data_IF_825906877518
#
_entry.id   IF_825906877518
#
_cell.length_a   1.000
_cell.length_b   1.000
_cell.length_c   1.000
_cell.angle_alpha   90.00
_cell.angle_beta   90.00
_cell.angle_gamma   90.00
#
_symmetry.space_group_name_H-M   'P 1'
#
loop_
_entity.id
_entity.type
_entity.pdbx_description
1 polymer ?
#
# COMPACT_ATOMS: atom_id res chain seq x y z
N UNK A 1 -9.54 54.88 -16.67
CA UNK A 1 -9.65 53.93 -15.28
C UNK A 1 -8.69 53.17 -15.40
N UNK A 2 -8.04 53.10 -14.31
CA UNK A 2 -6.57 52.23 -13.82
C UNK A 2 -6.71 51.23 -13.51
N UNK A 3 -5.96 50.26 -14.05
CA UNK A 3 -6.37 48.63 -13.95
C UNK A 3 -5.62 48.90 -12.33
N UNK A 4 -5.50 48.67 -11.14
CA UNK A 4 -5.65 48.41 -10.32
C UNK A 4 -4.86 46.69 -10.38
N UNK A 5 -5.58 46.42 -10.94
CA UNK A 5 -4.58 44.40 -11.02
C UNK A 5 -3.48 43.88 -11.30
N UNK A 6 -2.84 44.72 -12.10
CA UNK A 6 -1.70 45.13 -12.88
C UNK A 6 0.06 45.36 -11.31
N UNK A 7 -0.73 46.44 -10.58
CA UNK A 7 0.18 47.04 -9.91
C UNK A 7 0.11 46.15 -8.78
N UNK A 8 -1.14 45.46 -8.48
CA UNK A 8 -0.83 44.86 -7.11
C UNK A 8 0.04 43.13 -7.71
N UNK A 9 0.17 42.76 -9.20
CA UNK A 9 0.60 41.43 -9.66
C UNK A 9 2.64 42.25 -9.20
N UNK A 10 2.69 43.02 -9.74
CA UNK A 10 4.03 43.88 -9.55
C UNK A 10 4.27 43.50 -8.30
N UNK A 11 3.50 44.14 -7.51
CA UNK A 11 4.31 44.27 -5.86
C UNK A 11 4.74 42.84 -5.48
N UNK A 12 3.52 42.02 -5.82
CA UNK A 12 3.88 40.69 -5.28
C UNK A 12 4.86 40.01 -5.50
N UNK A 13 5.64 40.26 -7.42
CA UNK A 13 6.59 39.78 -7.56
C UNK A 13 8.20 40.15 -7.16
N UNK A 14 7.67 41.41 -6.79
CA UNK A 14 8.76 42.28 -6.04
C UNK A 14 9.02 41.38 -4.80
N UNK A 15 7.77 41.31 -3.64
CA UNK A 15 7.97 40.53 -2.67
C UNK A 15 8.68 39.40 -2.56
N UNK A 16 8.43 38.20 -3.39
CA UNK A 16 8.38 36.86 -3.66
C UNK A 16 10.32 37.05 -4.13
N UNK A 17 10.44 37.82 -4.73
CA UNK A 17 11.89 37.72 -5.86
C UNK A 17 12.73 38.21 -4.73
N UNK A 18 12.24 39.52 -3.49
CA UNK A 18 13.13 39.95 -2.83
C UNK A 18 13.49 38.53 -1.11
N UNK A 19 12.20 37.97 -0.99
CA UNK A 19 12.47 36.82 -0.59
C UNK A 19 13.22 35.63 -0.57
N UNK A 20 13.47 35.49 -2.04
CA UNK A 20 13.95 34.76 -2.53
C UNK A 20 15.19 35.01 -2.69
N UNK A 21 16.14 36.08 -3.07
CA UNK A 21 17.31 37.03 -2.57
C UNK A 21 17.56 36.59 -1.05
N UNK A 22 17.07 37.15 -0.63
CA UNK A 22 17.59 37.22 0.79
C UNK A 22 17.84 35.59 1.49
N UNK A 23 16.64 34.80 0.97
CA UNK A 23 17.47 33.62 1.61
C UNK A 23 18.80 32.81 0.52
N UNK A 24 18.87 33.20 -0.88
CA UNK A 24 19.93 32.38 -1.27
C UNK A 24 21.50 33.44 -0.83
N UNK A 25 20.96 35.05 -0.41
CA UNK A 25 22.18 35.06 0.01
C UNK A 25 22.14 34.62 1.45
N UNK A 26 21.32 34.74 2.10
CA UNK A 26 21.96 34.15 3.54
C UNK A 26 22.50 32.45 3.19
N UNK A 27 21.89 31.48 2.36
CA UNK A 27 22.82 30.67 2.47
C UNK A 27 24.23 30.86 1.38
N UNK A 28 24.43 31.78 0.48
CA UNK A 28 25.60 31.77 -0.18
C UNK A 28 26.66 32.11 1.19
N UNK A 29 26.33 32.77 1.75
CA UNK A 29 27.27 33.51 2.95
C UNK A 29 27.60 32.47 3.77
N UNK A 30 26.75 31.56 4.15
CA UNK A 30 27.16 30.38 4.95
C UNK A 30 28.00 29.37 4.32
N UNK A 31 28.55 29.04 3.39
CA UNK A 31 29.17 28.57 2.19
C UNK A 31 30.76 29.36 2.10
N UNK A 32 30.82 30.90 2.39
CA UNK A 32 31.99 31.58 1.87
C UNK A 32 32.77 31.29 3.17
N UNK A 33 32.08 31.69 4.52
CA UNK A 33 32.60 31.61 5.99
C UNK A 33 33.30 30.13 6.70
N UNK A 34 32.92 29.07 5.76
CA UNK A 34 33.41 27.80 6.25
C UNK A 34 34.95 27.57 5.99
N UNK A 35 35.73 28.77 5.66
CA UNK A 35 37.36 28.16 5.88
C UNK A 35 37.89 29.02 7.39
N UNK A 36 37.85 29.32 7.98
CA UNK A 36 38.28 30.10 9.04
C UNK A 36 37.80 29.70 10.55
N UNK A 37 38.91 29.19 11.33
CA UNK A 37 38.77 28.41 12.23
C UNK A 37 37.87 27.51 13.08
N UNK A 38 38.83 26.56 13.84
CA UNK A 38 38.83 25.16 14.35
C UNK A 38 38.23 24.95 15.78
N UNK A 39 37.27 26.40 15.90
CA UNK A 39 36.72 26.45 17.41
C UNK A 39 34.99 26.54 17.10
N UNK A 40 34.46 25.98 16.68
CA UNK A 40 32.94 26.11 17.09
C UNK A 40 31.78 24.85 17.10
N UNK A 41 31.88 24.30 18.43
CA UNK A 41 31.48 22.93 18.34
C UNK A 41 29.73 23.24 19.03
N UNK A 42 29.43 24.40 18.43
CA UNK A 42 27.88 25.09 18.45
C UNK A 42 27.05 24.73 17.37
N UNK A 43 27.11 24.08 16.09
CA UNK A 43 26.25 24.84 14.91
C UNK A 43 25.56 23.08 14.77
N UNK A 44 25.33 22.08 15.59
CA UNK A 44 24.46 20.95 15.92
C UNK A 44 22.77 21.06 16.11
N UNK A 45 22.12 22.23 15.59
CA UNK A 45 20.82 22.39 15.64
C UNK A 45 20.70 23.61 14.26
N UNK A 46 20.42 22.62 12.90
CA UNK A 46 19.62 23.42 12.48
C UNK A 46 18.66 22.37 12.55
N UNK A 47 17.45 22.65 13.50
CA UNK A 47 16.38 22.05 13.53
C UNK A 47 15.96 22.23 11.45
N UNK A 48 15.79 21.22 10.62
CA UNK A 48 15.46 20.98 10.10
C UNK A 48 13.72 20.82 10.48
N UNK A 49 13.43 22.38 10.19
CA UNK A 49 11.76 22.06 9.96
C UNK A 49 11.10 20.58 9.37
N UNK A 50 11.04 19.24 9.97
CA UNK A 50 10.22 18.64 9.31
C UNK A 50 8.97 19.31 8.77
N UNK A 51 9.11 19.57 7.84
CA UNK A 51 7.83 19.93 7.14
C UNK A 51 6.67 18.64 6.84
N UNK A 52 5.80 18.26 7.55
CA UNK A 52 5.24 17.33 7.70
C UNK A 52 4.30 17.25 6.20
N UNK A 53 4.65 16.45 5.54
CA UNK A 53 4.25 16.32 3.83
C UNK A 53 2.74 15.62 4.54
N UNK A 54 1.83 16.59 3.60
CA UNK A 54 0.58 15.50 3.57
C UNK A 54 0.32 14.51 2.99
N UNK A 55 -0.26 13.71 2.99
CA UNK A 55 0.03 12.08 2.37
C UNK A 55 -1.49 12.46 0.94
N UNK A 56 -0.57 11.70 0.50
CA UNK A 56 -1.88 12.15 -1.26
C UNK A 56 -2.00 10.92 -1.90
N UNK A 57 -1.14 9.44 -1.32
CA UNK A 57 -1.58 8.51 -1.86
C UNK A 57 -1.23 7.45 -0.74
N UNK A 58 -2.53 6.31 -0.71
CA UNK A 58 -2.98 4.95 -0.01
C UNK A 58 -2.75 3.81 -1.10
N UNK A 59 -1.50 3.27 -0.70
CA UNK A 59 -1.68 1.86 -1.42
C UNK A 59 -1.94 1.24 -0.54
N UNK A 60 -2.84 0.06 -0.91
CA UNK A 60 -3.83 -1.25 -0.02
C UNK A 60 -3.48 -2.54 -0.58
N UNK A 61 -3.19 -3.53 0.11
CA UNK A 61 -3.12 -4.68 -0.41
C UNK A 61 -4.64 -5.16 -0.46
N UNK A 62 -5.36 -6.23 -0.88
CA UNK A 62 -6.88 -6.76 -1.33
C UNK A 62 -7.20 -7.11 -0.37
N UNK A 63 -6.76 -8.51 -0.35
CA UNK A 63 -6.77 -10.02 0.55
C UNK A 63 -6.67 -10.11 1.88
N UNK A 64 -7.51 -9.39 2.68
CA UNK A 64 -7.72 -9.91 4.37
C UNK A 64 -7.00 -8.18 4.85
N UNK A 65 -7.11 -7.29 3.89
CA UNK A 65 -6.82 -5.73 3.85
C UNK A 65 -8.24 -5.07 3.93
N UNK A 66 -8.61 -4.69 2.13
CA UNK A 66 -10.01 -4.47 1.88
C UNK A 66 -11.29 -5.40 1.59
N UNK A 67 -10.76 -6.91 1.57
CA UNK A 67 -11.46 -7.85 1.59
C UNK A 67 -11.21 -8.70 1.99
N UNK A 68 -12.67 -9.53 3.13
CA UNK A 68 -12.51 -10.66 3.08
C UNK A 68 -12.65 -11.87 2.14
N UNK A 69 -11.61 -12.35 1.77
CA UNK A 69 -11.77 -12.97 0.57
C UNK A 69 -10.72 -14.74 0.92
N UNK A 70 -11.06 -14.77 2.30
CA UNK A 70 -11.13 -16.06 2.81
C UNK A 70 -11.53 -17.40 2.37
N UNK A 71 -12.65 -17.01 2.61
CA UNK A 71 -13.81 -18.26 1.94
C UNK A 71 -13.86 -18.95 0.76
N UNK A 72 -13.91 -17.74 0.18
CA UNK A 72 -14.12 -18.03 -1.27
C UNK A 72 -12.86 -18.54 -2.06
N UNK A 73 -11.79 -18.51 -1.57
CA UNK A 73 -9.78 -18.48 -1.61
C UNK A 73 -10.03 -20.59 -1.40
N UNK A 74 -10.69 -20.83 -0.28
CA UNK A 74 -10.65 -22.10 0.87
C UNK A 74 -11.35 -22.77 -0.30
N UNK A 75 -12.67 -22.40 -0.40
CA UNK A 75 -13.96 -23.08 -1.11
C UNK A 75 -13.40 -23.62 -2.87
N UNK A 76 -12.26 -23.01 -3.38
CA UNK A 76 -11.90 -23.12 -4.30
C UNK A 76 -10.55 -23.95 -4.93
N UNK A 77 -9.97 -23.83 -3.50
CA UNK A 77 -8.22 -24.45 -3.66
C UNK A 77 -8.91 -25.57 -2.90
N UNK A 78 -9.65 -26.09 -2.01
CA UNK A 78 -10.69 -27.36 -1.54
C UNK A 78 -10.84 -27.61 -2.96
N UNK A 79 -11.67 -27.17 -3.94
CA UNK A 79 -12.32 -27.92 -4.98
C UNK A 79 -10.98 -28.46 -6.26
N UNK A 80 -9.78 -27.15 -6.09
CA UNK A 80 -9.11 -28.03 -7.31
C UNK A 80 -8.12 -29.22 -5.93
N UNK A 81 -8.00 -29.25 -4.68
CA UNK A 81 -7.28 -30.36 -3.94
C UNK A 81 -8.71 -31.50 -4.37
N UNK A 82 -9.58 -31.58 -4.56
CA UNK A 82 -9.99 -32.95 -4.47
C UNK A 82 -10.17 -33.45 -5.98
N UNK A 83 -10.15 -32.34 -7.24
CA UNK A 83 -9.92 -32.62 -8.30
C UNK A 83 -8.63 -33.42 -8.77
N UNK A 84 -7.66 -33.05 -7.57
CA UNK A 84 -6.13 -33.69 -7.93
C UNK A 84 -6.17 -34.77 -6.79
N UNK A 85 -7.20 -35.49 -6.29
CA UNK A 85 -7.25 -36.71 -5.33
C UNK A 85 -6.22 -36.12 -4.11
N UNK A 86 -6.32 -34.87 -3.62
CA UNK A 86 -5.55 -34.42 -2.36
C UNK A 86 -6.56 -34.04 -1.33
N UNK A 87 -6.09 -34.16 -0.05
CA UNK A 87 -7.30 -33.85 0.97
C UNK A 87 -7.54 -32.41 1.07
N UNK A 88 -8.69 -32.26 1.41
CA UNK A 88 -8.73 -30.33 2.11
C UNK A 88 -8.08 -30.10 2.98
N UNK A 89 -8.23 -29.13 2.90
CA UNK A 89 -7.60 -27.89 3.86
C UNK A 89 -8.70 -27.62 4.82
N UNK A 90 -8.60 -27.03 6.76
CA UNK A 90 -9.61 -26.68 7.30
C UNK A 90 -9.42 -25.33 6.89
N UNK A 91 -10.41 -24.88 7.20
CA UNK A 91 -10.84 -23.07 6.85
C UNK A 91 -9.74 -22.03 7.31
N UNK A 92 -8.94 -22.35 8.40
CA UNK A 92 -8.46 -21.45 9.49
C UNK A 92 -6.87 -21.61 8.77
N UNK A 93 -6.67 -22.97 8.25
CA UNK A 93 -5.21 -23.08 7.33
C UNK A 93 -4.76 -21.98 6.61
N UNK A 94 -5.72 -21.16 5.91
CA UNK A 94 -5.90 -20.50 4.74
C UNK A 94 -5.15 -19.06 5.64
N UNK A 95 -5.41 -18.90 6.64
CA UNK A 95 -5.15 -17.50 7.62
C UNK A 95 -3.37 -17.73 6.96
N UNK A 96 -2.56 -18.73 6.77
CA UNK A 96 -1.22 -18.95 6.58
C UNK A 96 -0.99 -19.12 5.25
N UNK A 97 -1.58 -19.46 4.20
CA UNK A 97 -1.40 -19.82 2.98
C UNK A 97 -1.63 -18.91 2.57
N UNK A 98 -2.59 -17.87 2.25
CA UNK A 98 -2.96 -16.57 1.87
C UNK A 98 -1.96 -15.58 1.51
N UNK A 99 -2.04 -14.64 0.66
CA UNK A 99 -0.41 -13.22 0.52
C UNK A 99 0.57 -13.83 0.04
N UNK A 100 0.93 -15.18 -0.45
CA UNK A 100 2.30 -14.94 -1.17
C UNK A 100 2.11 -15.76 -2.77
N UNK A 101 0.93 -15.20 -2.87
CA UNK A 101 0.87 -15.26 -4.39
C UNK A 101 0.37 -16.92 -4.61
N UNK A 102 -0.53 -17.30 -5.90
CA UNK A 102 -1.35 -18.48 -5.85
C UNK A 102 -0.86 -19.91 -6.21
N UNK A 103 0.65 -19.88 -6.55
CA UNK A 103 1.43 -21.15 -6.48
C UNK A 103 1.83 -21.42 -5.25
N UNK A 104 2.12 -20.42 -4.73
CA UNK A 104 2.73 -21.08 -3.18
C UNK A 104 1.45 -21.07 -2.38
N UNK A 105 0.30 -20.67 -2.38
CA UNK A 105 -1.14 -21.12 -1.62
C UNK A 105 -1.04 -22.66 -2.21
N UNK A 106 -0.66 -22.79 -3.18
CA UNK A 106 -0.97 -24.46 -3.84
C UNK A 106 -0.19 -25.04 -3.28
N UNK A 107 1.51 -25.20 -3.25
CA UNK A 107 2.41 -25.83 -2.55
C UNK A 107 2.25 -25.58 -1.00
N UNK A 108 1.16 -24.92 -0.46
CA UNK A 108 1.41 -24.68 0.90
C UNK A 108 0.23 -25.85 1.38
N UNK A 109 -0.45 -26.05 0.23
CA UNK A 109 -1.94 -26.74 0.51
C UNK A 109 -1.86 -28.14 0.08
N UNK A 110 -1.08 -28.29 -0.76
CA UNK A 110 -0.51 -29.73 -0.98
C UNK A 110 0.09 -30.45 -0.05
N UNK A 111 -0.27 -31.78 0.30
CA UNK A 111 0.88 -32.72 0.79
C UNK A 111 2.15 -32.66 0.26
N UNK A 112 2.94 -33.07 1.20
CA UNK A 112 4.44 -32.90 1.01
C UNK A 112 4.90 -33.47 -0.26
N UNK A 113 4.60 -34.97 -0.50
CA UNK A 113 4.89 -35.98 -1.47
C UNK A 113 4.27 -35.27 -2.92
N UNK A 114 3.03 -34.39 -3.19
CA UNK A 114 2.42 -33.98 -3.76
C UNK A 114 3.30 -32.16 -4.23
N UNK A 115 3.57 -32.19 -3.41
CA UNK A 115 4.70 -30.56 -3.89
C UNK A 115 5.52 -30.15 -5.07
N UNK A 116 5.18 -30.48 -6.20
CA UNK A 116 5.72 -30.32 -7.60
C UNK A 116 4.94 -29.45 -8.31
N UNK A 117 5.78 -28.98 -9.41
CA UNK A 117 5.33 -27.93 -10.37
C UNK A 117 4.50 -28.32 -11.21
N UNK A 118 4.24 -29.42 -11.59
CA UNK A 118 3.37 -30.59 -12.47
C UNK A 118 1.86 -30.50 -11.21
N UNK A 119 2.01 -30.42 -10.43
CA UNK A 119 0.90 -30.62 -9.57
C UNK A 119 0.22 -29.17 -9.28
N UNK A 120 1.35 -28.38 -8.83
CA UNK A 120 0.67 -26.52 -8.11
C UNK A 120 0.21 -26.58 -9.96
N UNK A 121 0.53 -26.78 -11.28
CA UNK A 121 0.04 -26.17 -12.64
C UNK A 121 -1.16 -26.81 -12.50
N UNK A 122 -1.65 -28.52 -12.42
CA UNK A 122 -2.72 -28.75 -12.16
C UNK A 122 -4.10 -28.50 -11.85
N UNK A 123 -3.49 -27.74 -10.52
CA UNK A 123 -4.32 -27.57 -8.94
C UNK A 123 -4.70 -25.65 -9.63
N UNK A 124 -3.95 -24.91 -10.27
CA UNK A 124 -4.16 -23.43 -11.04
C UNK A 124 -4.84 -23.65 -12.03
N UNK A 125 -4.83 -24.97 -12.96
CA UNK A 125 -5.98 -25.23 -13.89
C UNK A 125 -7.61 -25.48 -13.57
N UNK A 126 -7.50 -25.98 -12.24
CA UNK A 126 -9.11 -26.38 -12.29
C UNK A 126 -9.22 -24.61 -10.66
N UNK A 127 -8.59 -24.21 -10.00
CA UNK A 127 -8.64 -23.17 -9.37
C UNK A 127 -8.95 -21.65 -10.10
N UNK A 128 -8.54 -21.11 -11.59
CA UNK A 128 -8.77 -20.04 -11.92
C UNK A 128 -10.16 -20.17 -12.42
N UNK A 129 -10.49 -21.24 -13.01
CA UNK A 129 -12.48 -21.14 -13.21
C UNK A 129 -12.86 -21.05 -12.31
N UNK A 130 -12.64 -21.77 -11.68
CA UNK A 130 -13.32 -22.24 -9.85
C UNK A 130 -13.79 -20.90 -9.39
N UNK A 131 -12.79 -20.33 -9.17
CA UNK A 131 -12.74 -18.96 -8.43
C UNK A 131 -13.26 -18.03 -8.83
N UNK A 132 -12.63 -17.50 -10.52
CA UNK A 132 -13.55 -16.63 -10.70
C UNK A 132 -14.99 -16.43 -11.21
N UNK A 133 -15.95 -17.63 -11.21
CA UNK A 133 -17.03 -18.06 -11.12
C UNK A 133 -17.59 -17.92 -9.81
N UNK A 134 -17.07 -17.91 -8.52
CA UNK A 134 -17.34 -17.55 -7.36
C UNK A 134 -16.51 -16.75 -6.42
N UNK A 135 -15.76 -15.72 -6.99
CA UNK A 135 -15.20 -15.14 -6.23
C UNK A 135 -15.76 -14.24 -5.66
N UNK A 136 -17.18 -13.86 -5.74
CA UNK A 136 -18.09 -12.69 -4.78
C UNK A 136 -18.94 -13.38 -4.35
N UNK A 137 -18.62 -14.86 -4.24
CA UNK A 137 -20.34 -15.97 -3.26
C UNK A 137 -20.06 -15.53 -1.38
N UNK A 138 -19.07 -15.33 -1.08
CA UNK A 138 -18.62 -14.90 0.14
C UNK A 138 -18.15 -13.29 0.70
N UNK A 139 -16.79 -13.51 -0.17
CA UNK A 139 -16.27 -11.98 -0.15
C UNK A 139 -16.75 -10.99 -0.28
N UNK A 140 -16.38 -10.47 1.04
CA UNK A 140 -17.18 -8.98 0.83
C UNK A 140 -15.87 -8.04 1.60
N UNK A 141 -16.06 -6.51 1.62
CA UNK A 141 -15.30 -5.28 2.38
C UNK A 141 -15.56 -5.98 3.71
N UNK A 142 -14.00 -5.71 4.51
CA UNK A 142 -14.31 -5.48 5.45
C UNK A 142 -15.16 -4.64 6.64
N UNK A 143 -15.75 -4.48 7.76
CA UNK A 143 -16.48 -3.30 8.62
C UNK A 143 -15.80 -2.36 8.64
N UNK A 144 -16.43 -1.07 8.00
CA UNK A 144 -15.71 0.35 8.19
C UNK A 144 -14.81 0.37 6.83
N UNK A 145 -14.74 -0.57 5.65
CA UNK A 145 -13.80 -0.19 4.80
C UNK A 145 -14.46 1.32 3.94
N UNK A 146 -15.49 0.79 3.52
CA UNK A 146 -16.24 1.64 2.51
C UNK A 146 -16.31 3.32 2.69
N UNK A 147 -16.79 3.71 4.30
CA UNK A 147 -16.68 4.77 5.39
C UNK A 147 -15.70 5.48 5.27
N UNK A 148 -14.31 4.35 5.69
CA UNK A 148 -12.45 4.43 5.51
C UNK A 148 -12.55 5.48 4.10
N UNK A 149 -12.34 4.86 3.14
CA UNK A 149 -12.46 5.33 1.67
C UNK A 149 -13.08 6.52 1.24
N UNK A 150 -14.65 6.52 1.76
CA UNK A 150 -15.31 7.99 1.45
C UNK A 150 -14.73 8.79 2.35
N UNK A 151 -14.30 8.60 3.51
CA UNK A 151 -13.96 9.91 4.66
C UNK A 151 -12.60 10.16 3.49
N UNK A 152 -11.93 9.66 3.05
CA UNK A 152 -10.04 9.49 2.57
C UNK A 152 -10.53 10.38 1.23
N UNK A 153 -11.43 9.77 0.12
CA UNK A 153 -11.33 10.39 -0.64
C UNK A 153 -11.88 12.09 -1.15
N UNK A 154 -12.69 12.33 0.36
CA UNK A 154 -13.03 13.48 0.41
C UNK A 154 -12.25 14.74 0.93
N UNK A 155 -11.34 14.03 1.09
CA UNK A 155 -9.86 15.24 1.28
C UNK A 155 -8.70 15.01 0.14
N UNK A 156 -9.46 14.42 -0.74
CA UNK A 156 -8.30 14.37 -2.14
C UNK A 156 -7.41 13.12 -1.83
N UNK A 157 -7.34 12.57 -0.87
CA UNK A 157 -6.33 11.36 -1.14
C UNK A 157 -6.66 10.73 -2.06
N UNK A 158 -5.80 9.64 -3.00
CA UNK A 158 -5.76 9.20 -4.04
C UNK A 158 -5.46 7.73 -3.13
N UNK A 159 -6.25 6.52 -4.40
CA UNK A 159 -5.85 5.15 -3.79
C UNK A 159 -5.07 4.06 -4.79
N UNK A 160 -4.17 3.14 -4.64
CA UNK A 160 -4.05 2.12 -5.47
C UNK A 160 -4.41 0.87 -4.43
N UNK A 161 -4.17 -0.34 -5.43
CA UNK A 161 -4.17 -1.62 -4.60
C UNK A 161 -3.04 -2.13 -5.79
N UNK A 162 -1.83 -2.92 -4.57
CA UNK A 162 -1.20 -3.62 -4.69
C UNK A 162 -1.08 -5.13 -3.79
N UNK A 163 -1.36 -6.36 -4.65
CA UNK A 163 -1.45 -7.18 -4.20
C UNK A 163 -0.94 -8.42 -4.82
N UNK A 164 -0.26 -9.78 -3.89
CA UNK A 164 0.19 -10.60 -4.73
C UNK A 164 -1.32 -12.17 -5.25
N UNK A 165 -2.13 -11.34 -5.22
CA UNK A 165 -3.42 -12.24 -5.88
C UNK A 165 -3.38 -11.62 -7.58
N UNK A 166 -3.08 -12.85 -8.47
CA UNK A 166 -3.44 -12.90 -9.73
C UNK A 166 -4.07 -11.51 -10.35
N UNK A 167 -3.75 -11.17 -11.85
CA UNK A 167 -4.29 -9.43 -12.53
C UNK A 167 -5.91 -9.58 -12.34
N UNK A 168 -6.27 -10.72 -12.77
CA UNK A 168 -7.33 -10.65 -13.24
C UNK A 168 -8.25 -10.63 -12.28
N UNK A 169 -8.17 -11.52 -11.17
CA UNK A 169 -8.92 -11.54 -10.13
C UNK A 169 -8.78 -10.64 -9.39
N UNK A 170 -8.45 -9.65 -9.33
CA UNK A 170 -7.99 -8.23 -8.43
C UNK A 170 -8.45 -7.15 -9.16
N UNK A 171 -8.92 -7.06 -9.95
CA UNK A 171 -9.46 -6.73 -11.26
C UNK A 171 -10.84 -6.93 -10.81
N UNK A 172 -11.43 -8.04 -10.82
CA UNK A 172 -12.70 -8.27 -11.01
C UNK A 172 -12.92 -7.83 -9.66
N UNK A 173 -12.08 -8.42 -8.09
CA UNK A 173 -13.02 -8.00 -6.99
C UNK A 173 -12.90 -6.44 -6.92
N UNK A 174 -12.14 -5.73 -7.28
CA UNK A 174 -11.87 -4.35 -7.39
C UNK A 174 -13.13 -3.69 -7.80
N UNK A 175 -13.60 -3.89 -9.16
CA UNK A 175 -15.07 -3.62 -9.99
C UNK A 175 -16.16 -4.49 -9.60
N UNK A 176 -16.26 -5.48 -8.59
CA UNK A 176 -17.77 -5.50 -8.27
C UNK A 176 -18.09 -5.01 -6.80
N UNK A 177 -16.82 -4.81 -6.24
CA UNK A 177 -17.22 -4.75 -4.21
C UNK A 177 -16.33 -3.53 -4.45
N UNK A 178 -15.60 -2.68 -4.81
CA UNK A 178 -15.14 -1.47 -4.48
C UNK A 178 -15.01 -0.51 -5.71
N UNK A 179 -16.35 -0.45 -6.48
CA UNK A 179 -16.30 0.03 -7.92
C UNK A 179 -17.15 1.47 -6.99
N UNK A 180 -17.86 1.95 -6.19
CA UNK A 180 -17.83 3.26 -5.85
C UNK A 180 -16.28 3.86 -5.62
N UNK A 181 -15.45 3.69 -5.84
CA UNK A 181 -14.04 4.29 -5.31
C UNK A 181 -13.44 4.60 -6.47
N UNK A 182 -12.54 5.34 -6.83
CA UNK A 182 -11.38 5.42 -7.98
C UNK A 182 -10.32 4.94 -7.41
N UNK A 183 -10.07 3.70 -8.03
CA UNK A 183 -7.90 3.65 -7.53
C UNK A 183 -7.52 4.27 -8.65
N UNK A 184 -6.70 4.47 -8.32
CA UNK A 184 -6.03 5.31 -10.10
C UNK A 184 -4.73 3.87 -10.65
N UNK A 185 -4.81 3.32 -9.67
CA UNK A 185 -4.06 1.65 -9.99
C UNK A 185 -4.43 0.21 -9.56
N UNK A 186 -4.72 -0.70 -10.22
CA UNK A 186 -4.94 -1.77 -9.62
C UNK A 186 -4.02 -2.87 -10.02
N UNK A 187 -3.15 -3.32 -9.47
CA UNK A 187 -1.77 -4.33 -9.47
C UNK A 187 -1.72 -5.57 -8.58
N UNK A 188 -2.12 -6.72 -9.94
CA UNK A 188 -1.67 -7.48 -9.25
C UNK A 188 -0.79 -8.33 -9.78
N UNK A 189 -0.04 -9.79 -9.01
CA UNK A 189 0.35 -10.32 -9.67
C UNK A 189 0.37 -10.80 -11.58
N UNK A 190 1.39 -10.14 -12.22
CA UNK A 190 1.57 -10.42 -13.86
C UNK A 190 2.94 -11.21 -13.83
N UNK A 191 3.08 -12.06 -15.20
CA UNK A 191 4.03 -12.64 -15.48
C UNK A 191 5.02 -11.79 -15.77
N UNK A 192 6.01 -12.41 -15.49
CA UNK A 192 7.74 -11.63 -15.50
C UNK A 192 7.90 -10.48 -14.53
N UNK A 193 6.99 -10.19 -13.72
CA UNK A 193 6.87 -9.26 -12.83
C UNK A 193 7.06 -9.52 -11.01
N UNK A 194 8.55 -9.49 -10.61
CA UNK A 194 8.34 -9.61 -8.93
C UNK A 194 7.12 -9.91 -8.30
N UNK A 195 7.23 -10.40 -6.73
CA UNK A 195 6.13 -10.32 -6.06
C UNK A 195 6.52 -9.58 -4.68
N UNK A 196 5.46 -9.50 -4.27
CA UNK A 196 5.90 -8.77 -2.72
C UNK A 196 6.59 -10.05 -1.95
N UNK A 197 7.54 -9.78 -1.07
CA UNK A 197 8.07 -8.68 -0.76
C UNK A 197 9.22 -7.68 -1.58
N UNK A 198 8.89 -7.75 -2.57
CA UNK A 198 10.02 -6.81 -3.84
C UNK A 198 8.75 -5.24 -3.51
N UNK A 199 9.83 -4.55 -3.73
CA UNK A 199 9.02 -2.68 -4.08
C UNK A 199 8.70 -2.54 -4.79
N UNK A 200 8.74 -3.08 -6.11
CA UNK A 200 8.36 -2.63 -7.45
C UNK A 200 7.06 -2.19 -7.47
N UNK A 201 6.11 -3.26 -7.27
CA UNK A 201 4.42 -3.09 -7.25
C UNK A 201 4.33 -1.72 -6.39
N UNK A 202 4.61 -1.29 -5.30
CA UNK A 202 4.58 0.18 -4.54
C UNK A 202 5.11 1.29 -5.31
N UNK A 203 6.32 0.63 -5.66
CA UNK A 203 7.31 1.69 -7.17
C UNK A 203 6.28 2.19 -8.23
N UNK A 204 5.59 1.16 -8.96
CA UNK A 204 4.94 1.26 -10.36
C UNK A 204 3.48 1.83 -9.62
N UNK A 205 2.84 1.85 -8.40
CA UNK A 205 1.87 2.65 -8.26
C UNK A 205 2.03 4.17 -7.97
N UNK A 206 3.18 4.07 -6.98
CA UNK A 206 4.06 5.73 -7.30
C UNK A 206 3.78 6.32 -8.26
N UNK A 207 4.39 5.85 -9.26
CA UNK A 207 4.83 6.40 -11.01
C UNK A 207 3.47 7.35 -11.70
N UNK A 208 2.15 6.87 -10.92
CA UNK A 208 0.71 7.45 -11.64
C UNK A 208 0.86 8.46 -10.55
N UNK A 209 1.47 8.89 -9.55
CA UNK A 209 1.13 10.52 -9.01
C UNK A 209 2.68 11.16 -9.58
N UNK A 210 2.43 12.12 -10.49
CA UNK A 210 3.91 12.69 -11.02
C UNK A 210 4.36 13.84 -9.21
N UNK A 211 5.60 13.39 -9.36
CA UNK A 211 6.38 14.04 -8.32
C UNK A 211 6.16 13.54 -7.14
N UNK A 212 5.14 12.49 -6.74
CA UNK A 212 5.09 12.19 -5.48
C UNK A 212 6.64 11.55 -4.62
N UNK A 213 6.70 11.72 -3.36
CA UNK A 213 7.58 11.02 -2.31
C UNK A 213 7.37 10.00 -1.78
N UNK A 214 8.23 9.38 -1.28
CA UNK A 214 7.74 8.13 0.09
C UNK A 214 7.07 8.27 0.98
N UNK A 215 7.64 9.46 1.84
CA UNK A 215 6.80 9.92 2.76
C UNK A 215 5.44 10.98 2.71
N UNK A 216 4.76 10.73 1.48
CA UNK A 216 3.56 11.48 0.81
C UNK A 216 2.91 9.89 0.76
N UNK A 217 3.18 8.89 1.14
CA UNK A 217 2.65 7.30 0.40
C UNK A 217 2.49 6.62 1.89
N UNK A 218 1.08 5.87 1.82
CA UNK A 218 1.02 5.08 3.13
C UNK A 218 0.76 3.54 2.43
N UNK A 219 1.53 2.74 2.56
CA UNK A 219 1.26 1.25 2.17
C UNK A 219 0.38 0.68 3.79
N UNK A 220 -0.67 -0.04 3.86
CA UNK A 220 -1.79 -0.92 3.86
C UNK A 220 -1.72 -2.17 3.75
N UNK A 221 -1.45 -2.79 4.80
CA UNK A 221 -1.86 -4.75 4.68
C UNK A 221 -1.62 -5.28 5.86
N UNK A 222 -2.52 -6.41 5.62
CA UNK A 222 -2.69 -7.44 6.71
C UNK A 222 -1.34 -8.41 7.11
N UNK A 223 -0.57 -8.57 6.37
CA UNK A 223 0.26 -9.78 6.25
C UNK A 223 2.26 -9.15 6.71
N UNK A 224 3.16 -10.03 7.36
CA UNK A 224 4.05 -9.81 7.27
C UNK A 224 5.11 -9.77 5.45
N UNK A 225 4.27 -10.40 4.55
CA UNK A 225 5.13 -9.61 3.25
C UNK A 225 4.55 -8.48 3.01
N UNK A 226 3.34 -7.76 3.57
CA UNK A 226 3.01 -6.46 3.42
C UNK A 226 4.05 -5.61 4.31
N UNK A 227 4.21 -5.70 5.42
CA UNK A 227 4.91 -4.90 6.37
C UNK A 227 6.67 -5.39 5.56
N UNK A 228 7.24 -6.02 5.36
CA UNK A 228 8.45 -6.01 3.65
C UNK A 228 8.34 -5.36 3.19
N UNK A 229 7.51 -5.16 2.15
CA UNK A 229 7.08 -5.15 0.81
C UNK A 229 7.12 -3.27 1.41
N UNK A 230 6.59 -2.85 2.64
CA UNK A 230 6.24 -1.67 2.58
C UNK A 230 7.83 -0.89 3.29
N UNK A 231 8.58 -2.08 3.86
CA UNK A 231 9.76 -1.47 4.54
C UNK A 231 10.99 -1.65 3.21
N UNK A 232 10.73 -2.24 2.52
CA UNK A 232 11.79 -2.22 1.32
C UNK A 232 11.88 -0.92 0.64
N UNK A 233 10.13 -0.41 0.01
CA UNK A 233 9.69 0.68 -0.77
C UNK A 233 9.91 1.72 -0.23
N UNK A 234 10.55 1.49 1.35
CA UNK A 234 10.53 3.42 2.27
C UNK A 234 9.64 4.22 2.27
N UNK A 235 8.27 3.42 2.35
CA UNK A 235 7.34 3.95 2.68
C UNK A 235 7.03 3.86 4.00
N UNK A 236 5.79 4.88 4.83
CA UNK A 236 5.02 4.60 5.92
C UNK A 236 4.17 3.18 5.62
N UNK A 237 4.22 2.22 6.53
CA UNK A 237 3.15 0.98 6.50
C UNK A 237 2.48 0.90 7.65
N UNK A 238 1.28 0.66 7.39
CA UNK A 238 0.18 0.41 8.50
C UNK A 238 -0.40 -1.33 8.52
N UNK A 239 0.19 -1.77 9.47
CA UNK A 239 -0.22 -3.13 9.82
C UNK A 239 -1.66 -3.16 9.92
N UNK A 240 -2.74 -4.03 9.48
CA UNK A 240 -4.48 -4.08 9.76
C UNK A 240 -4.42 -5.39 10.29
N UNK A 241 -5.23 -5.30 11.57
CA UNK A 241 -4.91 -6.58 12.60
C UNK A 241 -6.54 -7.48 12.64
N UNK A 242 -7.32 -6.71 11.43
CA UNK A 242 -8.34 -7.43 11.27
C UNK A 242 -8.44 -8.57 10.01
N UNK A 243 -7.06 -8.62 9.65
CA UNK A 243 -7.03 -9.69 8.20
C UNK A 243 -6.30 -11.07 8.84
N UNK A 244 -5.21 -11.64 7.99
CA UNK A 244 -5.57 -12.78 8.27
C UNK A 244 -3.73 -13.31 9.36
N UNK A 245 -3.04 -12.15 9.36
CA UNK A 245 -2.14 -12.20 10.89
C UNK A 245 -2.58 -11.18 11.83
N UNK A 246 -2.01 -12.60 12.74
CA UNK A 246 -1.86 -11.74 14.41
C UNK A 246 -1.10 -10.68 15.01
N UNK A 247 -1.72 -9.44 15.55
CA UNK A 247 -1.46 -8.00 15.70
C UNK A 247 0.31 -8.66 16.26
N UNK A 248 0.53 -9.46 16.67
CA UNK A 248 1.98 -9.97 17.27
C UNK A 248 3.15 -10.40 16.54
N UNK A 249 2.32 -11.05 14.96
CA UNK A 249 2.90 -11.19 13.78
C UNK A 249 3.58 -9.76 13.06
N UNK A 250 2.13 -8.74 13.18
CA UNK A 250 2.48 -7.80 12.23
C UNK A 250 3.97 -6.91 13.04
N UNK A 251 3.74 -7.20 14.56
CA UNK A 251 4.18 -6.03 15.33
C UNK A 251 6.02 -6.78 15.75
N UNK A 252 6.30 -7.53 14.90
CA UNK A 252 7.41 -7.67 15.08
C UNK A 252 8.29 -7.02 13.88
N UNK A 253 7.58 -6.71 12.71
CA UNK A 253 8.50 -6.05 11.36
C UNK A 253 8.12 -4.23 11.52
N UNK A 254 7.86 -4.21 13.05
CA UNK A 254 8.45 -2.58 13.16
C UNK A 254 7.40 -1.51 12.42
N UNK A 255 5.86 -1.63 11.95
CA UNK A 255 5.28 -1.14 11.40
C UNK A 255 5.36 0.43 11.64
N UNK A 256 4.98 1.63 10.76
CA UNK A 256 5.10 2.86 11.53
C UNK A 256 3.17 2.84 12.13
N UNK A 257 2.40 1.86 12.22
CA UNK A 257 1.74 2.14 12.81
C UNK A 257 0.02 0.65 12.86
N UNK A 258 0.17 0.15 13.97
CA UNK A 258 -0.95 -0.99 13.87
C UNK A 258 -2.36 -0.07 13.95
N UNK A 259 -3.31 -0.33 13.36
CA UNK A 259 -4.42 -0.02 13.33
C UNK A 259 -5.34 -1.14 13.31
N UNK A 260 -6.57 -1.05 14.24
CA UNK A 260 -7.56 -1.74 14.53
C UNK A 260 -8.74 -2.00 14.22
N UNK A 261 -8.89 -0.68 13.24
CA UNK A 261 -10.39 -0.94 12.34
C UNK A 261 -9.65 0.24 11.40
N UNK A 262 -10.66 0.05 10.49
CA UNK A 262 -10.89 1.14 9.27
C UNK A 262 -10.68 2.67 9.27
N UNK A 263 -11.31 2.84 10.50
CA UNK A 263 -11.42 4.05 11.06
C UNK A 263 -10.09 5.34 11.78
N UNK A 264 -9.65 4.27 12.50
CA UNK A 264 -8.09 4.92 13.24
C UNK A 264 -7.35 4.66 11.80
N UNK A 265 -7.27 4.52 10.67
CA UNK A 265 -6.70 4.96 9.54
C UNK A 265 -6.74 5.93 9.18
N UNK A 266 -8.26 6.41 8.55
CA UNK A 266 -8.72 8.07 8.62
C UNK A 266 -8.43 8.90 9.40
N UNK A 267 -8.19 8.52 10.87
CA UNK A 267 -8.41 9.37 11.71
C UNK A 267 -6.69 9.58 11.76
N UNK A 268 -5.58 9.28 11.65
CA UNK A 268 -4.26 8.86 11.81
C UNK A 268 -4.05 9.91 10.57
N UNK A 269 -3.84 9.53 9.42
CA UNK A 269 -3.91 10.21 8.34
C UNK A 269 -4.33 11.43 7.87
N UNK A 270 -5.84 11.89 8.60
CA UNK A 270 -6.05 12.92 8.55
C UNK A 270 -5.14 14.04 9.42
N UNK A 271 -5.41 13.34 11.22
CA UNK A 271 -4.22 14.20 11.78
C UNK A 271 -3.06 14.04 11.78
N UNK A 272 -2.26 13.83 10.55
CA UNK A 272 -1.06 13.90 10.18
C UNK A 272 -0.75 14.62 8.59
N UNK A 273 -2.19 15.12 8.30
CA UNK A 273 -2.27 16.42 7.54
C UNK A 273 -2.35 18.01 7.93
N UNK A 274 -2.85 17.58 9.78
CA UNK A 274 -2.79 19.01 10.50
C UNK A 274 -1.48 19.88 10.43
#
# INVERSE_FOLDING_TARGET
>A
MYDASEEIIELMKESVFSVFISVCFKVFFCFVDAKVDSHCATLRHINVINVKKMIKLIIFDLDGTLLDTREDIADACNYSLQMCSCPERALDEYNMLVGRGICNLFRGALPPEHRNEEMVMKMKGHFIPRYNSHICDKTMPYPGIMEMLDTLASKGIAFAIASNKYQEGTEILAERLLQRHTFIKILGQRDGKPIKPDPAIIEEAMQSVPGISADEVIYCGDSDVDMQTGANAGVRTIGVTWGFRSREELAAYDPWLLADSPAEISAIVLSDSE
#
